data_IF_116910768883
#
_entry.id   IF_116910768883
#
_cell.length_a   1.000
_cell.length_b   1.000
_cell.length_c   1.000
_cell.angle_alpha   90.00
_cell.angle_beta   90.00
_cell.angle_gamma   90.00
#
_symmetry.space_group_name_H-M   'P 1'
#
loop_
_entity.id
_entity.type
_entity.pdbx_description
1 polymer ?
#
# COMPACT_ATOMS: atom_id res chain seq x y z
N UNK A 1 31.87 -12.43 -0.30
CA UNK A 1 31.51 -13.00 0.86
C UNK A 1 31.27 -11.70 2.05
N UNK A 2 30.30 -11.50 2.98
CA UNK A 2 30.15 -10.33 3.91
C UNK A 2 29.53 -8.69 2.83
N UNK A 3 28.92 -8.19 3.18
CA UNK A 3 28.71 -6.91 2.73
C UNK A 3 27.34 -6.23 4.41
N UNK A 4 27.68 -5.38 4.75
CA UNK A 4 27.24 -4.78 5.96
C UNK A 4 26.46 -3.24 5.53
N UNK A 5 25.59 -2.75 6.12
CA UNK A 5 25.07 -1.25 6.52
C UNK A 5 24.69 -0.61 5.37
N UNK A 6 23.99 -0.04 5.11
CA UNK A 6 22.63 0.55 5.21
C UNK A 6 22.66 2.04 6.11
N UNK A 7 21.34 2.52 5.86
CA UNK A 7 21.26 4.37 6.36
C UNK A 7 21.73 4.80 5.08
N UNK A 8 21.01 6.08 4.07
CA UNK A 8 19.56 6.43 4.92
C UNK A 8 19.06 7.08 3.88
N UNK A 9 18.05 7.33 3.20
CA UNK A 9 17.41 8.20 2.67
C UNK A 9 15.99 9.34 2.53
N UNK A 10 16.29 10.50 1.40
CA UNK A 10 15.03 11.89 1.52
C UNK A 10 14.44 11.30 0.41
N UNK A 11 12.81 11.28 0.97
CA UNK A 11 11.77 11.86 0.31
C UNK A 11 11.56 12.37 -1.10
N UNK A 12 10.42 12.15 -2.00
CA UNK A 12 9.31 12.51 -2.44
C UNK A 12 9.64 13.98 -3.24
N UNK A 13 9.69 13.39 -4.28
CA UNK A 13 10.27 14.33 -5.60
C UNK A 13 9.02 14.41 -6.64
N UNK A 14 8.92 15.70 -6.66
CA UNK A 14 7.88 17.01 -7.69
C UNK A 14 8.15 15.87 -9.07
N UNK A 15 7.12 16.36 -9.83
CA UNK A 15 6.38 15.57 -10.87
C UNK A 15 6.93 16.31 -12.37
N UNK A 16 7.17 17.86 -12.21
CA UNK A 16 7.47 18.67 -13.17
C UNK A 16 8.48 18.57 -13.94
N UNK A 17 9.82 18.45 -13.20
CA UNK A 17 11.07 18.45 -13.51
C UNK A 17 11.73 17.61 -14.67
N UNK A 18 10.85 16.80 -14.70
CA UNK A 18 11.09 15.21 -15.88
C UNK A 18 11.47 15.56 -17.42
N UNK A 19 10.78 16.84 -17.77
CA UNK A 19 10.62 17.33 -19.10
C UNK A 19 12.21 17.87 -20.00
N UNK A 20 13.39 17.75 -19.50
CA UNK A 20 14.68 18.31 -20.22
C UNK A 20 15.84 17.60 -20.47
N UNK A 21 15.89 16.71 -19.18
CA UNK A 21 17.02 15.97 -19.26
C UNK A 21 17.35 14.69 -20.36
N UNK A 22 15.83 14.01 -19.86
CA UNK A 22 15.90 12.87 -20.42
C UNK A 22 16.15 12.73 -21.69
N UNK A 23 15.91 13.87 -22.93
CA UNK A 23 16.08 14.19 -24.28
C UNK A 23 16.99 14.16 -24.78
N UNK A 24 18.18 14.06 -23.86
CA UNK A 24 19.74 14.09 -24.38
C UNK A 24 20.33 13.36 -23.44
N UNK A 25 19.92 11.99 -23.51
CA UNK A 25 20.95 10.54 -22.66
C UNK A 25 21.83 10.41 -22.05
N UNK A 26 21.48 11.59 -21.01
CA UNK A 26 22.49 11.82 -19.49
C UNK A 26 21.09 11.55 -18.39
N UNK A 27 21.34 10.64 -18.36
CA UNK A 27 20.73 9.83 -17.22
C UNK A 27 21.74 9.19 -15.92
N UNK A 28 22.69 10.30 -15.64
CA UNK A 28 23.80 10.12 -14.26
C UNK A 28 23.18 9.41 -13.14
N UNK A 29 21.74 8.59 -12.97
CA UNK A 29 21.91 8.17 -12.10
C UNK A 29 22.20 6.74 -11.44
N UNK A 30 22.07 6.52 -10.08
CA UNK A 30 23.06 4.94 -9.92
C UNK A 30 22.20 4.06 -10.03
N UNK A 31 22.88 2.78 -11.20
CA UNK A 31 21.61 1.40 -10.96
C UNK A 31 21.88 0.77 -9.78
N UNK A 32 20.07 1.22 -9.16
CA UNK A 32 20.19 1.03 -7.49
C UNK A 32 19.70 -0.92 -7.99
N UNK A 33 20.15 -2.00 -7.59
CA UNK A 33 20.45 -3.10 -7.63
C UNK A 33 18.94 -3.82 -6.63
N UNK A 34 18.92 -3.26 -5.73
CA UNK A 34 17.82 -3.76 -4.88
C UNK A 34 16.87 -2.69 -4.44
N UNK A 35 15.54 -2.89 -4.40
CA UNK A 35 14.27 -1.43 -4.01
C UNK A 35 13.78 -2.34 -2.96
N UNK A 36 13.44 -2.01 -1.62
CA UNK A 36 12.22 -2.48 -0.59
C UNK A 36 11.14 -2.20 -1.60
N UNK A 37 10.27 -3.19 -1.18
CA UNK A 37 8.57 -2.96 -1.83
C UNK A 37 8.22 -2.13 -0.75
N UNK A 38 8.06 -0.74 -1.11
CA UNK A 38 6.94 0.28 -0.09
C UNK A 38 5.50 -0.12 -0.32
N UNK A 39 5.13 -1.19 -1.29
CA UNK A 39 3.51 -1.42 -1.39
C UNK A 39 3.48 -2.59 -2.09
N UNK A 40 2.03 -3.35 -1.99
CA UNK A 40 1.71 -4.46 -2.50
C UNK A 40 0.09 -3.71 -3.02
N UNK A 41 -0.28 -4.12 -4.47
CA UNK A 41 -1.20 -3.71 -4.81
C UNK A 41 -2.26 -4.34 -6.09
N UNK A 42 -3.17 -4.97 -6.19
CA UNK A 42 -3.97 -5.37 -7.24
C UNK A 42 -5.08 -4.72 -7.71
N UNK A 43 -5.42 -4.57 -9.08
CA UNK A 43 -6.66 -3.55 -9.48
C UNK A 43 -7.11 -4.76 -10.35
N UNK A 44 -8.70 -4.38 -10.61
CA UNK A 44 -9.35 -4.73 -12.16
C UNK A 44 -10.14 -3.83 -12.77
N UNK A 45 -9.89 -3.62 -13.96
CA UNK A 45 -10.49 -2.89 -15.04
C UNK A 45 -11.58 -3.78 -15.64
N UNK A 46 -13.09 -3.18 -15.72
CA UNK A 46 -14.11 -3.90 -15.83
C UNK A 46 -14.63 -3.53 -17.74
N UNK A 47 -14.88 -4.82 -17.89
CA UNK A 47 -15.92 -4.45 -19.40
C UNK A 47 -16.80 -3.69 -19.50
N UNK A 48 -17.99 -3.49 -18.96
CA UNK A 48 -18.77 -2.47 -18.32
C UNK A 48 -18.45 -1.99 -17.37
N UNK A 49 -18.63 -0.17 -17.13
CA UNK A 49 -18.80 0.47 -16.33
C UNK A 49 -19.73 0.20 -14.94
N UNK A 50 -19.36 -0.38 -13.83
CA UNK A 50 -20.70 -0.54 -12.97
C UNK A 50 -20.72 0.54 -12.15
N UNK A 51 -22.02 -0.13 -11.55
CA UNK A 51 -22.48 0.97 -11.11
C UNK A 51 -22.78 0.81 -9.62
N UNK A 52 -22.21 1.43 -8.09
CA UNK A 52 -22.25 1.47 -7.08
C UNK A 52 -23.12 0.47 -6.31
N UNK A 53 -24.83 1.32 -6.62
CA UNK A 53 -26.27 0.79 -6.34
C UNK A 53 -26.80 -0.35 -7.14
N UNK A 54 -26.53 -0.65 -8.24
CA UNK A 54 -27.21 -1.66 -8.88
C UNK A 54 -26.21 -3.01 -9.15
N UNK A 55 -25.09 -3.08 -9.11
CA UNK A 55 -24.16 -4.12 -9.89
C UNK A 55 -23.55 -4.37 -7.87
N UNK A 56 -23.59 -3.58 -7.11
CA UNK A 56 -23.14 -3.81 -5.77
C UNK A 56 -22.61 -5.40 -5.30
N UNK A 57 -23.22 -6.57 -5.65
CA UNK A 57 -23.13 -7.70 -5.43
C UNK A 57 -21.54 -8.17 -6.38
N UNK A 58 -21.70 -7.82 -7.43
CA UNK A 58 -20.36 -7.77 -8.19
C UNK A 58 -19.36 -7.15 -7.87
N UNK A 59 -19.34 -5.97 -7.36
CA UNK A 59 -18.19 -5.25 -6.93
C UNK A 59 -18.03 -5.80 -5.57
N UNK A 60 -18.50 -6.47 -4.83
CA UNK A 60 -18.39 -7.02 -3.43
C UNK A 60 -17.56 -8.12 -4.01
N UNK A 61 -17.72 -8.83 -4.49
CA UNK A 61 -17.15 -10.30 -5.03
C UNK A 61 -15.53 -9.85 -5.69
N UNK A 62 -15.94 -9.02 -6.62
CA UNK A 62 -14.39 -8.20 -7.32
C UNK A 62 -13.69 -7.73 -5.88
N UNK A 63 -14.41 -6.99 -4.91
CA UNK A 63 -13.49 -6.99 -3.63
C UNK A 63 -12.19 -7.72 -3.07
N UNK A 64 -13.89 -8.56 -2.94
CA UNK A 64 -13.22 -9.92 -1.74
C UNK A 64 -12.27 -10.50 -2.64
N UNK A 65 -12.13 -10.94 -4.09
CA UNK A 65 -11.11 -11.58 -5.09
C UNK A 65 -10.04 -10.88 -4.74
N UNK A 66 -9.71 -9.75 -4.75
CA UNK A 66 -8.96 -8.67 -4.76
C UNK A 66 -7.75 -8.42 -3.40
N UNK A 67 -8.66 -8.77 -2.46
CA UNK A 67 -8.33 -8.87 -0.93
C UNK A 67 -7.74 -10.48 -0.66
N UNK A 68 -8.66 -11.44 -1.19
CA UNK A 68 -7.77 -12.65 -1.14
C UNK A 68 -6.45 -12.49 -2.06
N UNK A 69 -6.14 -12.22 -3.23
CA UNK A 69 -4.95 -12.08 -3.93
C UNK A 69 -3.76 -11.00 -3.22
N UNK A 70 -3.98 -10.07 -2.69
CA UNK A 70 -3.11 -9.28 -1.92
C UNK A 70 -2.82 -9.27 -0.51
N UNK A 71 -3.70 -10.32 0.04
CA UNK A 71 -3.28 -11.44 1.07
C UNK A 71 -2.20 -12.53 0.59
N UNK A 72 -2.65 -13.29 -0.44
CA UNK A 72 -1.78 -14.08 -0.61
C UNK A 72 -0.44 -13.24 -1.40
N UNK A 73 -0.25 -12.55 -1.61
CA UNK A 73 0.72 -11.34 -2.40
C UNK A 73 1.84 -11.39 -1.29
N UNK A 74 0.90 -10.77 -0.18
CA UNK A 74 1.83 -10.49 1.50
C UNK A 74 2.33 -11.31 2.13
N UNK A 75 1.69 -12.45 2.13
CA UNK A 75 1.93 -14.12 3.12
C UNK A 75 3.52 -14.54 1.62
N UNK A 76 3.08 -14.38 0.32
CA UNK A 76 4.16 -14.81 -0.01
C UNK A 76 5.37 -14.04 -0.40
N UNK A 77 5.31 -13.08 0.17
CA UNK A 77 6.71 -11.53 0.29
C UNK A 77 6.91 -12.43 1.80
N UNK A 78 6.46 -12.93 2.58
CA UNK A 78 6.59 -13.12 4.60
C UNK A 78 6.54 -11.47 5.19
N UNK A 79 5.43 -10.55 4.75
CA UNK A 79 5.08 -8.82 5.20
C UNK A 79 3.91 -8.55 5.10
N UNK A 80 3.31 -8.21 5.86
CA UNK A 80 1.56 -7.32 6.33
C UNK A 80 2.26 -6.28 6.33
N UNK A 81 0.88 -5.55 6.59
CA UNK A 81 0.60 -4.03 5.99
C UNK A 81 0.05 -3.13 6.79
N UNK A 82 0.36 -2.04 7.47
CA UNK A 82 -0.99 -1.52 8.23
C UNK A 82 -1.43 -0.25 7.42
N UNK A 83 -1.28 0.52 6.23
CA UNK A 83 -2.27 1.23 5.61
C UNK A 83 -2.81 0.14 4.10
N UNK A 84 -4.29 0.73 4.48
CA UNK A 84 -4.95 -0.71 3.55
C UNK A 84 -5.54 0.27 2.85
N UNK A 85 -5.61 0.67 1.02
CA UNK A 85 -6.74 1.78 0.48
C UNK A 85 -7.10 1.00 -0.44
N UNK A 86 -8.50 1.92 -0.93
CA UNK A 86 -9.02 1.63 -2.23
C UNK A 86 -8.67 2.83 -3.36
N UNK A 87 -8.26 2.38 -4.96
CA UNK A 87 -8.30 2.84 -5.97
C UNK A 87 -9.32 2.72 -6.83
N UNK A 88 -10.04 3.79 -7.16
CA UNK A 88 -11.35 3.69 -7.84
C UNK A 88 -11.25 5.05 -9.58
N UNK A 89 -11.46 4.56 -10.46
CA UNK A 89 -12.04 5.09 -11.41
C UNK A 89 -12.97 5.57 -12.18
N UNK A 90 -13.85 6.34 -12.04
CA UNK A 90 -15.30 6.66 -12.61
C UNK A 90 -15.20 6.37 -13.93
N UNK A 91 -16.22 6.16 -14.66
CA UNK A 91 -16.48 6.42 -16.52
C UNK A 91 -15.91 7.72 -16.80
N UNK A 92 -16.06 8.78 -15.98
CA UNK A 92 -15.18 9.98 -16.63
C UNK A 92 -14.37 10.16 -16.53
N UNK A 93 -13.24 8.88 -16.16
CA UNK A 93 -12.01 8.50 -15.89
C UNK A 93 -11.23 9.56 -14.88
N UNK A 94 -12.24 9.87 -14.03
CA UNK A 94 -11.57 10.67 -12.72
C UNK A 94 -11.25 9.73 -11.57
N UNK A 95 -10.19 9.69 -11.12
CA UNK A 95 -9.32 8.75 -10.01
C UNK A 95 -10.14 9.26 -8.76
N UNK A 96 -10.03 8.37 -7.77
CA UNK A 96 -10.44 8.43 -6.34
C UNK A 96 -9.94 7.25 -5.90
N UNK A 97 -8.59 7.73 -4.78
CA UNK A 97 -7.41 6.92 -3.61
C UNK A 97 -8.47 7.47 -2.49
N UNK A 98 -8.57 6.27 -1.35
CA UNK A 98 -9.02 6.71 -0.23
C UNK A 98 -8.25 5.37 0.66
N UNK A 99 -7.33 5.82 1.52
CA UNK A 99 -6.75 4.76 2.59
C UNK A 99 -7.34 4.97 4.19
N UNK A 100 -6.61 3.78 4.86
CA UNK A 100 -6.86 3.63 6.08
C UNK A 100 -6.04 2.81 6.48
N UNK A 101 -5.20 3.60 7.92
CA UNK A 101 -4.33 2.77 8.34
C UNK A 101 -4.94 2.01 9.73
N UNK A 102 -4.14 1.02 10.04
CA UNK A 102 -4.83 0.75 11.07
C UNK A 102 -3.84 0.15 12.51
N UNK A 103 -4.21 0.01 13.30
CA UNK A 103 -2.43 0.13 14.63
C UNK A 103 -2.20 -1.72 14.02
N UNK A 104 -1.90 -2.19 14.10
CA UNK A 104 -2.23 -3.92 13.62
C UNK A 104 -2.12 -4.26 12.53
N UNK A 105 -0.59 -4.19 11.62
CA UNK A 105 -0.51 -5.05 10.52
C UNK A 105 -1.56 -5.54 10.18
N UNK A 106 -1.82 -6.02 8.49
CA UNK A 106 -3.07 -7.03 8.01
C UNK A 106 -1.69 -7.93 7.13
N UNK A 107 -2.55 -9.25 7.18
CA UNK A 107 -2.03 -9.72 5.88
C UNK A 107 -2.75 -10.49 5.57
N UNK A 108 -4.14 -11.39 6.87
CA UNK A 108 -5.11 -12.15 6.46
C UNK A 108 -6.36 -10.89 5.39
N UNK A 109 -7.13 -12.50 4.70
CA UNK A 109 -8.56 -11.31 3.59
C UNK A 109 -9.33 -10.71 3.84
N UNK A 110 -9.65 -11.38 5.82
CA UNK A 110 -11.06 -10.53 6.07
C UNK A 110 -10.76 -9.05 6.91
N UNK A 111 -9.82 -9.21 7.52
CA UNK A 111 -9.36 -7.70 7.74
C UNK A 111 -9.15 -6.69 6.87
N UNK A 112 -8.07 -7.47 5.50
CA UNK A 112 -8.22 -6.03 4.68
C UNK A 112 -9.26 -5.96 3.94
N UNK A 113 -10.33 -6.56 3.46
CA UNK A 113 -11.59 -6.88 2.97
C UNK A 113 -12.40 -5.60 4.06
N UNK A 114 -12.54 -5.61 5.60
CA UNK A 114 -13.30 -4.51 5.96
C UNK A 114 -12.80 -3.79 6.23
N UNK A 115 -11.32 -3.53 6.05
CA UNK A 115 -10.54 -1.90 6.25
C UNK A 115 -11.03 -1.33 4.51
N UNK A 116 -11.00 -2.01 3.39
CA UNK A 116 -11.23 -1.78 2.27
C UNK A 116 -12.65 -0.86 2.23
N UNK A 117 -13.64 -1.79 2.63
CA UNK A 117 -14.93 -1.52 2.84
C UNK A 117 -15.23 -0.34 3.70
N UNK A 118 -14.43 -0.05 4.42
CA UNK A 118 -14.27 1.26 5.24
C UNK A 118 -14.10 2.61 4.49
N UNK A 119 -12.80 2.29 3.71
CA UNK A 119 -12.40 3.23 2.51
C UNK A 119 -13.57 3.31 1.37
N UNK A 120 -14.25 2.35 1.11
CA UNK A 120 -15.48 2.82 0.13
C UNK A 120 -16.26 3.13 0.24
N UNK A 121 -16.75 3.13 1.87
CA UNK A 121 -18.25 3.78 2.56
C UNK A 121 -17.94 5.31 2.19
N UNK A 122 -16.18 5.92 2.52
CA UNK A 122 -16.07 7.14 2.21
C UNK A 122 -15.91 7.40 1.11
N UNK A 123 -16.50 6.69 -0.20
CA UNK A 123 -16.12 7.15 -1.57
C UNK A 123 -17.60 7.53 -1.91
N UNK A 124 -18.19 8.37 -2.75
CA UNK A 124 -19.24 8.55 -3.65
C UNK A 124 -19.68 8.03 -4.38
N UNK A 125 -20.83 7.32 -4.11
CA UNK A 125 -21.46 6.48 -4.76
C UNK A 125 -22.85 6.54 -5.65
N UNK A 126 -22.67 7.75 -6.51
CA UNK A 126 -23.37 8.56 -7.28
C UNK A 126 -22.55 8.22 -9.16
N UNK A 127 -22.10 7.48 -9.18
CA UNK A 127 -21.23 7.23 -10.64
C UNK A 127 -20.87 5.95 -10.81
N UNK A 128 -20.55 5.18 -11.33
CA UNK A 128 -20.45 4.28 -12.71
C UNK A 128 -18.86 4.16 -12.13
N UNK A 129 -18.45 3.17 -11.88
CA UNK A 129 -16.84 2.65 -11.68
C UNK A 129 -16.24 1.84 -12.89
N UNK A 130 -15.22 2.08 -13.38
CA UNK A 130 -14.69 1.70 -14.68
C UNK A 130 -13.37 0.54 -14.49
N UNK A 131 -13.08 1.31 -13.07
CA UNK A 131 -11.97 -0.01 -12.20
C UNK A 131 -11.84 0.29 -10.77
N UNK A 132 -11.43 -0.80 -10.30
CA UNK A 132 -11.87 -1.50 -8.97
C UNK A 132 -10.28 -1.53 -8.28
N UNK A 133 -9.37 -1.11 -7.50
CA UNK A 133 -8.12 -2.02 -6.91
C UNK A 133 -7.60 -1.78 -5.20
N UNK A 134 -7.32 -2.59 -5.16
CA UNK A 134 -7.28 -2.51 -3.44
C UNK A 134 -5.48 -2.32 -3.36
N UNK A 135 -4.67 -1.80 -2.18
CA UNK A 135 -3.40 -1.47 -2.31
C UNK A 135 -3.14 -1.67 -0.88
N UNK A 136 -2.24 -2.03 -0.45
CA UNK A 136 -1.35 -2.17 0.90
C UNK A 136 -0.26 -1.70 0.97
N UNK A 137 0.24 -0.73 2.18
CA UNK A 137 1.54 -0.26 2.63
C UNK A 137 1.62 -0.19 3.56
N UNK A 138 2.75 0.50 3.98
CA UNK A 138 3.74 0.85 5.10
C UNK A 138 3.61 -0.96 5.69
N UNK A 139 4.57 -1.49 4.91
CA UNK A 139 4.91 -3.16 5.25
C UNK A 139 6.04 -3.39 6.23
N UNK A 140 5.67 -4.37 6.55
CA UNK A 140 6.74 -4.77 7.81
C UNK A 140 6.95 -5.98 8.24
N UNK A 141 8.27 -6.82 7.73
CA UNK A 141 8.00 -8.35 8.20
C UNK A 141 7.10 -8.83 8.97
N UNK A 142 6.45 -10.25 8.60
CA UNK A 142 6.16 -11.09 9.98
C UNK A 142 7.14 -11.00 11.07
N UNK A 143 8.41 -11.30 10.94
CA UNK A 143 8.74 -12.04 12.35
C UNK A 143 8.81 -10.43 13.35
N UNK A 144 9.33 -9.35 12.82
CA UNK A 144 9.44 -8.07 13.43
C UNK A 144 7.90 -7.59 14.74
N UNK A 145 6.99 -8.08 14.16
CA UNK A 145 5.55 -7.20 14.68
C UNK A 145 5.46 -7.63 16.09
N UNK A 146 6.42 -8.46 16.71
CA UNK A 146 6.85 -9.18 18.06
C UNK A 146 7.56 -8.29 19.48
N UNK A 147 8.01 -7.04 18.09
CA UNK A 147 8.61 -6.09 19.40
C UNK A 147 8.13 -4.65 19.71
N UNK A 148 7.36 -5.02 20.88
CA UNK A 148 7.01 -3.74 21.53
C UNK A 148 7.79 -2.58 21.50
N UNK A 149 7.49 -1.68 20.88
CA UNK A 149 8.45 -0.18 21.38
C UNK A 149 8.55 0.50 22.75
N UNK A 150 8.20 -0.39 23.76
CA UNK A 150 7.62 -0.27 24.78
C UNK A 150 8.41 -0.19 25.77
N UNK A 151 9.84 -1.14 25.90
CA UNK A 151 10.45 -1.56 26.92
C UNK A 151 11.95 -0.02 26.74
N UNK A 152 11.36 0.80 27.92
CA UNK A 152 12.29 1.81 28.02
C UNK A 152 13.23 1.10 29.20
N UNK A 153 14.47 0.66 28.74
CA UNK A 153 15.87 0.36 29.56
C UNK A 153 16.28 1.63 30.01
N UNK A 154 15.78 2.08 31.47
CA UNK A 154 16.35 2.83 32.10
C UNK A 154 17.95 2.34 32.40
N UNK A 155 18.70 3.31 31.63
CA UNK A 155 20.24 3.06 31.97
C UNK A 155 20.50 3.50 33.12
N UNK A 156 20.82 2.23 34.15
CA UNK A 156 21.35 2.66 35.59
C UNK A 156 22.49 3.54 35.71
N UNK A 157 22.61 4.71 35.41
CA UNK A 157 23.90 5.56 35.57
C UNK A 157 24.13 5.06 36.93
N UNK A 158 25.04 4.50 37.49
CA UNK A 158 25.52 4.50 38.79
C UNK A 158 26.47 6.10 38.94
N UNK A 159 26.15 6.70 39.80
CA UNK A 159 26.75 7.93 40.34
C UNK A 159 27.58 7.79 41.57
N UNK A 160 29.03 7.49 41.39
CA UNK A 160 29.43 7.67 42.41
C UNK A 160 30.26 8.31 42.64
N UNK A 161 30.56 8.96 43.94
CA UNK A 161 30.25 10.36 45.03
C UNK A 161 31.51 11.04 44.88
#
# INVERSE_FOLDING_TARGET
MVFPDVVLCPYFIDRSAFGHGAAYGRDDRPVLTETERKSVSRETTFEHDLHPRQDRAQLTDILTTLCDRVAADLHGLGVRGRTVGIKLRYADFRTLTRDLTVREPLDDPEGLLAASRECLRRAPPDRPLRLLGVRVSTLVPVDEATEDPGSWVQGELAFDE
#
